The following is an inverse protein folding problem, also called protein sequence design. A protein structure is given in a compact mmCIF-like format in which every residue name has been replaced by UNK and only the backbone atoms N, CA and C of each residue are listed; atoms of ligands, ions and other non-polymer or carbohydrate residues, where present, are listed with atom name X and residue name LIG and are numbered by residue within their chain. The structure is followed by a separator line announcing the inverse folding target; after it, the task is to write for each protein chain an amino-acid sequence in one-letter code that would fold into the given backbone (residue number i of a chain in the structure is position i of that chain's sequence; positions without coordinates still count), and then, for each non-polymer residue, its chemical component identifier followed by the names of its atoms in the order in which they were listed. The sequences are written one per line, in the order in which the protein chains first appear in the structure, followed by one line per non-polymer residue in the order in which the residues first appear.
data_IF_511692871111
#
_entry.id   IF_511692871111
#
_cell.length_a   1.000
_cell.length_b   1.000
_cell.length_c   1.000
_cell.angle_alpha   90.00
_cell.angle_beta   90.00
_cell.angle_gamma   90.00
#
_symmetry.space_group_name_H-M   'P 1'
#
loop_
_entity.id
_entity.type
_entity.pdbx_description
1 polymer ?
#
# COMPACT_ATOMS: atom_id res chain seq x y z
N UNK A 1 -22.69 36.89 25.44
CA UNK A 1 -22.48 36.32 24.45
C UNK A 1 -21.20 35.39 23.57
N UNK A 2 -20.43 35.15 24.17
CA UNK A 2 -18.90 34.75 23.50
C UNK A 2 -19.07 34.62 22.12
N UNK A 3 -17.94 34.64 21.05
CA UNK A 3 -18.48 34.74 20.06
C UNK A 3 -17.73 33.03 20.00
N UNK A 4 -18.86 32.50 18.94
CA UNK A 4 -18.70 31.03 18.31
C UNK A 4 -17.38 31.02 17.60
N UNK A 5 -16.37 30.56 18.44
CA UNK A 5 -15.31 30.27 17.83
C UNK A 5 -15.91 28.79 16.56
N UNK A 6 -15.46 29.93 15.18
CA UNK A 6 -14.98 29.03 14.11
C UNK A 6 -14.31 28.23 14.50
N UNK A 7 -14.38 26.29 13.94
CA UNK A 7 -13.93 24.92 14.09
C UNK A 7 -12.43 26.01 12.82
N UNK A 8 -11.67 25.74 14.05
CA UNK A 8 -10.10 26.20 13.07
C UNK A 8 -10.02 25.18 11.69
N UNK A 9 -9.53 26.16 10.91
CA UNK A 9 -9.91 25.49 8.90
C UNK A 9 -8.52 24.24 9.50
N UNK A 10 -9.23 22.94 8.66
CA UNK A 10 -8.30 21.77 8.91
C UNK A 10 -7.93 21.91 7.54
N UNK A 11 -6.25 21.54 7.71
CA UNK A 11 -5.04 21.49 6.57
C UNK A 11 -4.65 19.88 6.72
N UNK A 12 -4.70 19.54 4.78
CA UNK A 12 -4.40 18.57 4.87
C UNK A 12 -2.76 18.13 5.01
N UNK A 13 -1.80 19.14 5.62
CA UNK A 13 -0.48 19.34 5.91
C UNK A 13 -0.38 18.74 7.13
N UNK A 14 -1.32 18.45 7.92
CA UNK A 14 -1.13 18.30 9.31
C UNK A 14 -1.22 16.70 9.45
N UNK A 15 -1.67 16.07 8.47
CA UNK A 15 -1.44 14.97 8.04
C UNK A 15 -0.38 13.98 7.23
N UNK A 16 0.92 15.60 6.94
CA UNK A 16 1.99 14.57 6.72
C UNK A 16 3.02 14.88 7.29
N UNK A 17 3.80 13.67 7.41
CA UNK A 17 5.51 13.88 7.92
C UNK A 17 6.55 13.58 6.83
N UNK A 18 6.93 14.62 6.74
CA UNK A 18 8.27 14.87 5.98
C UNK A 18 9.43 14.02 6.38
N UNK A 19 9.26 14.26 7.83
CA UNK A 19 10.77 13.44 8.41
C UNK A 19 10.62 11.91 8.75
N UNK A 20 9.34 11.50 7.83
CA UNK A 20 9.11 10.20 7.54
C UNK A 20 9.37 10.02 6.28
N UNK A 21 10.47 11.22 5.47
CA UNK A 21 10.33 10.94 3.85
C UNK A 21 8.69 11.12 3.66
N UNK A 22 7.81 11.55 4.11
CA UNK A 22 6.14 10.93 4.00
C UNK A 22 5.81 9.39 3.78
N UNK A 23 6.80 8.54 4.82
CA UNK A 23 6.38 7.36 4.88
C UNK A 23 5.39 7.12 5.94
N UNK A 24 4.83 8.52 6.47
CA UNK A 24 3.41 8.42 7.43
C UNK A 24 2.66 9.11 7.33
N UNK A 25 1.35 8.94 7.45
CA UNK A 25 0.46 9.97 6.63
C UNK A 25 0.11 10.50 5.43
N UNK A 26 -0.43 11.44 4.82
CA UNK A 26 -1.25 11.44 3.75
C UNK A 26 0.38 12.19 3.17
N UNK A 27 0.38 11.84 1.54
CA UNK A 27 1.52 11.97 0.70
C UNK A 27 1.39 12.35 -0.67
N UNK A 28 1.75 13.12 -1.57
CA UNK A 28 0.65 13.54 -2.65
C UNK A 28 2.19 14.35 -3.53
N UNK A 29 2.21 14.37 -4.35
CA UNK A 29 3.30 14.88 -5.32
C UNK A 29 4.47 15.37 -4.63
N UNK A 30 5.07 14.41 -3.52
CA UNK A 30 6.02 14.52 -2.87
C UNK A 30 7.37 13.79 -3.70
N UNK A 31 7.13 12.57 -4.31
CA UNK A 31 7.97 11.81 -5.53
C UNK A 31 8.00 12.05 -6.18
N UNK A 32 9.32 12.90 -6.94
CA UNK A 32 9.59 13.01 -8.42
C UNK A 32 9.75 11.83 -9.06
N UNK A 33 9.27 12.06 -10.16
CA UNK A 33 10.19 10.94 -11.51
C UNK A 33 11.42 10.96 -11.93
N UNK A 34 11.42 10.46 -13.03
CA UNK A 34 12.74 10.05 -13.38
C UNK A 34 12.86 11.07 -14.30
N UNK A 35 11.83 11.93 -14.95
CA UNK A 35 11.68 12.99 -15.63
C UNK A 35 11.79 14.52 -14.93
N UNK A 36 11.98 14.30 -13.72
CA UNK A 36 12.07 15.50 -12.64
C UNK A 36 10.66 16.36 -12.61
N UNK A 37 9.38 15.84 -13.43
CA UNK A 37 8.46 16.20 -12.93
C UNK A 37 7.57 15.29 -11.37
N UNK A 38 7.14 15.99 -10.54
CA UNK A 38 6.01 15.34 -9.37
C UNK A 38 4.99 14.04 -9.54
N UNK A 39 5.08 12.90 -9.19
CA UNK A 39 3.91 12.00 -9.40
C UNK A 39 2.84 12.82 -8.83
N UNK A 40 1.87 13.68 -9.04
CA UNK A 40 0.65 13.88 -9.17
C UNK A 40 -0.75 13.08 -9.27
N UNK A 41 -0.47 12.12 -9.92
CA UNK A 41 -1.35 11.18 -10.09
C UNK A 41 -1.89 10.08 -9.31
N UNK A 42 -1.20 10.01 -8.08
CA UNK A 42 -0.61 9.02 -6.77
C UNK A 42 -0.71 9.66 -5.39
N UNK A 43 -2.09 9.57 -4.66
CA UNK A 43 -2.13 9.68 -3.58
C UNK A 43 -1.66 8.62 -2.40
N UNK A 44 -1.13 8.63 -1.67
CA UNK A 44 -0.70 7.89 -0.63
C UNK A 44 -1.24 7.72 0.74
N UNK A 45 -2.10 7.56 1.60
CA UNK A 45 -1.59 7.35 2.60
C UNK A 45 -0.85 5.94 3.95
N UNK A 46 0.04 6.32 4.50
CA UNK A 46 0.87 4.93 5.61
C UNK A 46 0.22 5.15 6.88
N UNK A 47 0.53 3.79 7.07
CA UNK A 47 0.34 3.78 8.73
C UNK A 47 1.28 2.46 8.92
N UNK A 48 2.22 2.53 10.15
CA UNK A 48 3.11 1.77 10.60
C UNK A 48 2.04 0.07 10.97
N UNK A 49 1.64 -0.75 11.01
CA UNK A 49 0.66 -2.14 11.38
C UNK A 49 1.86 -2.92 11.97
N UNK A 50 1.26 -3.53 13.32
CA UNK A 50 1.66 -4.71 13.47
C UNK A 50 0.29 -6.05 14.06
N UNK A 51 0.58 -6.73 13.85
CA UNK A 51 0.39 -8.08 14.05
C UNK A 51 -0.94 -7.99 15.29
N UNK A 52 -1.79 -9.20 14.99
CA UNK A 52 -2.70 -9.43 16.28
C UNK A 52 -1.63 -10.13 17.60
N UNK A 53 -0.94 -10.74 17.44
CA UNK A 53 0.08 -10.99 18.40
C UNK A 53 0.60 -10.02 18.97
N UNK A 54 1.58 -9.02 18.07
CA UNK A 54 2.47 -8.13 18.69
C UNK A 54 1.43 -7.62 19.90
N UNK A 55 0.47 -6.65 19.18
CA UNK A 55 -0.68 -5.28 19.94
C UNK A 55 -0.90 -7.18 21.45
N UNK A 56 -1.32 -8.09 21.17
CA UNK A 56 -1.46 -8.51 22.13
C UNK A 56 -0.10 -9.04 23.69
N UNK A 57 1.05 -8.71 22.97
CA UNK A 57 1.97 -8.40 23.74
C UNK A 57 2.40 -7.25 24.78
N UNK A 58 2.24 -6.36 24.18
CA UNK A 58 1.78 -4.92 24.26
C UNK A 58 0.41 -4.85 25.16
N UNK A 59 -0.58 -5.05 25.04
CA UNK A 59 -1.37 -4.88 26.00
C UNK A 59 -1.25 -5.63 27.58
N UNK A 60 -0.36 -6.08 27.74
CA UNK A 60 0.22 -6.86 28.99
C UNK A 60 1.31 -5.71 29.48
N UNK A 61 2.26 -5.50 28.98
CA UNK A 61 2.84 -4.32 29.26
C UNK A 61 1.88 -2.98 29.71
N UNK A 62 1.96 -2.28 30.73
CA UNK A 62 1.42 -1.23 31.71
C UNK A 62 1.57 0.08 30.71
N UNK A 63 1.85 -0.38 28.93
CA UNK A 63 2.71 0.80 27.82
C UNK A 63 2.32 0.95 26.75
N UNK A 64 0.99 1.14 26.52
CA UNK A 64 0.91 1.44 24.91
C UNK A 64 1.48 3.13 24.70
N UNK A 65 2.25 3.28 25.60
CA UNK A 65 3.74 4.13 25.54
C UNK A 65 4.82 3.57 24.98
N UNK A 66 4.83 2.02 25.27
CA UNK A 66 6.27 0.96 24.77
C UNK A 66 6.34 1.05 23.52
N UNK A 67 5.55 1.14 22.28
CA UNK A 67 5.71 1.25 20.73
C UNK A 67 5.75 2.32 20.26
N UNK A 68 7.32 1.98 20.27
CA UNK A 68 7.84 3.23 19.38
C UNK A 68 8.34 2.63 18.22
N UNK A 69 6.94 3.57 17.68
CA UNK A 69 7.62 3.10 16.03
C UNK A 69 8.40 4.61 15.53
N UNK A 70 9.44 4.13 14.68
CA UNK A 70 10.63 5.74 14.36
C UNK A 70 9.62 6.69 14.32
N UNK A 71 8.68 6.82 13.37
CA UNK A 71 8.38 7.48 13.62
C UNK A 71 6.50 7.29 13.50
N UNK A 72 5.86 7.65 14.75
CA UNK A 72 4.57 7.50 15.20
C UNK A 72 3.41 7.85 13.98
N UNK A 73 2.48 6.71 13.84
CA UNK A 73 1.91 7.07 12.77
C UNK A 73 0.50 8.63 13.20
N UNK A 74 0.49 8.64 11.83
CA UNK A 74 -0.52 10.61 12.19
C UNK A 74 -2.03 10.13 11.57
N UNK A 75 -2.97 10.44 12.59
CA UNK A 75 -4.60 9.80 12.12
C UNK A 75 -5.21 11.24 11.77
N UNK A 76 -6.26 11.31 11.04
CA UNK A 76 -7.09 12.26 11.31
C UNK A 76 -7.67 12.21 12.56
N UNK A 77 -8.30 13.28 12.75
CA UNK A 77 -8.98 13.67 13.99
C UNK A 77 -10.44 12.67 14.02
N UNK A 78 -10.97 12.32 15.26
CA UNK A 78 -11.98 11.57 14.94
C UNK A 78 -13.35 12.41 14.38
N UNK A 79 -13.20 14.12 14.82
CA UNK A 79 -13.97 14.76 14.59
C UNK A 79 -14.28 14.74 12.98
N UNK A 80 -13.35 14.46 12.37
CA UNK A 80 -13.03 14.96 11.19
C UNK A 80 -13.72 13.49 10.05
N UNK A 81 -13.09 12.31 10.65
CA UNK A 81 -13.12 11.24 9.79
C UNK A 81 -13.62 9.80 11.11
N UNK A 82 -15.23 9.96 11.77
CA UNK A 82 -15.11 9.21 12.44
C UNK A 82 -15.13 7.83 12.09
N UNK A 83 -14.34 6.80 13.08
CA UNK A 83 -14.13 5.69 12.75
C UNK A 83 -12.68 5.23 11.94
N UNK A 84 -12.11 5.97 11.72
CA UNK A 84 -11.41 5.57 10.19
C UNK A 84 -10.08 4.90 10.79
N UNK A 85 -9.51 5.53 11.84
CA UNK A 85 -8.51 4.69 12.67
C UNK A 85 -8.33 3.33 13.17
N UNK A 86 -9.55 3.32 14.18
CA UNK A 86 -10.53 1.76 14.06
C UNK A 86 -10.52 0.50 12.66
N UNK A 87 -11.38 1.51 11.93
CA UNK A 87 -11.55 0.18 10.97
C UNK A 87 -10.22 0.04 9.89
N UNK A 88 -9.99 1.13 9.71
CA UNK A 88 -8.15 0.78 8.78
C UNK A 88 -7.62 -0.34 9.89
N UNK A 89 -7.26 0.15 11.13
CA UNK A 89 -6.35 -0.67 11.81
C UNK A 89 -6.64 -2.02 11.73
N UNK A 90 -7.97 -2.33 12.23
CA UNK A 90 -9.08 -3.58 12.16
C UNK A 90 -8.23 -4.22 10.67
N UNK A 91 -8.71 -3.41 9.57
CA UNK A 91 -8.86 -4.08 8.72
C UNK A 91 -7.50 -4.90 7.85
N UNK A 92 -6.55 -3.66 8.27
CA UNK A 92 -5.08 -4.05 8.52
C UNK A 92 -4.23 -4.96 9.16
N UNK A 93 -4.78 -5.05 10.19
CA UNK A 93 -4.36 -6.11 11.31
C UNK A 93 -4.55 -7.58 10.71
N UNK A 94 -6.25 -7.61 10.23
CA UNK A 94 -6.33 -8.45 9.73
C UNK A 94 -6.06 -9.53 8.05
N UNK A 95 -5.14 -8.00 7.39
CA UNK A 95 -4.84 -8.81 6.19
C UNK A 95 -2.89 -9.19 6.80
N UNK A 96 -2.56 -8.71 8.10
CA UNK A 96 -1.65 -8.90 8.19
C UNK A 96 -1.24 -10.37 8.98
N UNK A 97 -2.67 -10.80 9.72
CA UNK A 97 -2.34 -12.18 10.61
C UNK A 97 -3.34 -13.37 9.22
N UNK A 98 -3.82 -12.94 7.86
CA UNK A 98 -4.03 -13.58 6.69
C UNK A 98 -2.53 -14.01 6.41
N UNK A 99 -1.80 -12.65 6.23
CA UNK A 99 -0.50 -13.03 5.51
C UNK A 99 0.41 -14.05 6.52
N UNK A 100 0.24 -14.46 7.67
CA UNK A 100 1.30 -15.05 8.46
C UNK A 100 0.60 -16.61 7.73
N UNK A 101 -0.74 -16.76 7.68
CA UNK A 101 -1.36 -18.23 7.07
C UNK A 101 -0.28 -18.53 5.93
N UNK A 102 -0.29 -17.19 4.95
CA UNK A 102 0.10 -17.30 3.90
C UNK A 102 1.83 -17.40 3.48
N UNK A 103 2.60 -16.61 4.54
CA UNK A 103 4.02 -17.04 5.34
C UNK A 103 4.32 -18.50 5.27
N UNK A 104 3.40 -19.38 6.42
CA UNK A 104 3.58 -20.34 6.42
C UNK A 104 3.39 -21.10 5.42
N UNK A 105 2.50 -20.93 4.27
CA UNK A 105 2.67 -21.58 2.95
C UNK A 105 3.74 -21.75 2.37
N UNK A 106 4.29 -20.71 2.06
CA UNK A 106 5.35 -20.13 1.49
C UNK A 106 6.81 -20.88 2.73
N UNK A 107 6.56 -20.99 4.05
CA UNK A 107 8.14 -21.44 4.74
C UNK A 107 7.41 -23.42 4.59
N UNK A 108 6.26 -24.29 4.53
CA UNK A 108 6.13 -25.46 3.32
C UNK A 108 7.28 -25.54 2.45
N UNK A 109 6.76 -24.56 1.36
CA UNK A 109 7.19 -24.71 0.13
C UNK A 109 8.42 -24.78 -0.07
N UNK A 110 9.51 -23.83 0.60
CA UNK A 110 10.50 -23.17 1.13
C UNK A 110 11.56 -24.39 1.31
N UNK A 111 11.29 -24.75 2.60
CA UNK A 111 11.35 -26.13 3.02
C UNK A 111 11.87 -27.49 2.64
N UNK A 112 11.29 -27.35 1.00
CA UNK A 112 11.51 -28.55 0.21
C UNK A 112 12.37 -28.33 -0.98
N UNK A 113 12.26 -26.67 -1.22
CA UNK A 113 13.40 -26.73 -1.88
C UNK A 113 14.64 -25.76 -2.10
N UNK A 114 14.88 -25.25 -0.85
CA UNK A 114 15.66 -24.33 -0.47
C UNK A 114 16.69 -24.99 0.19
N UNK A 115 18.19 -25.42 0.29
CA UNK A 115 18.93 -25.69 1.23
C UNK A 115 19.15 -25.09 2.47
N UNK A 116 18.83 -25.31 3.64
CA UNK A 116 19.45 -25.09 5.14
C UNK A 116 18.31 -23.72 5.29
N UNK A 117 16.81 -24.11 4.70
CA UNK A 117 15.69 -23.10 5.20
C UNK A 117 15.53 -23.46 6.63
N UNK A 118 15.71 -22.23 6.98
CA UNK A 118 14.80 -22.28 9.06
C UNK A 118 13.19 -22.72 8.61
N UNK A 119 13.04 -23.48 9.34
CA UNK A 119 11.61 -23.50 9.46
C UNK A 119 10.66 -22.40 9.96
N UNK A 120 9.76 -22.15 9.98
CA UNK A 120 9.12 -20.97 9.87
C UNK A 120 9.18 -19.85 10.02
N UNK A 121 10.67 -19.03 9.23
CA UNK A 121 11.37 -18.24 9.39
C UNK A 121 10.43 -17.03 8.90
N UNK A 122 9.68 -17.78 7.28
CA UNK A 122 8.85 -15.93 7.14
C UNK A 122 8.10 -15.36 7.84
N UNK A 123 6.98 -16.90 8.00
CA UNK A 123 6.01 -16.81 9.55
C UNK A 123 6.56 -15.96 10.56
N UNK A 124 7.60 -16.47 11.56
CA UNK A 124 8.06 -15.75 12.45
C UNK A 124 8.17 -13.72 11.88
N UNK A 125 9.17 -13.77 10.42
CA UNK A 125 9.48 -12.41 10.00
C UNK A 125 8.06 -11.70 10.19
N UNK A 126 6.49 -11.98 9.60
CA UNK A 126 5.65 -11.36 8.87
C UNK A 126 4.89 -11.28 10.62
N UNK A 127 5.15 -12.27 11.63
CA UNK A 127 4.29 -12.15 13.11
C UNK A 127 4.83 -11.22 13.86
N UNK A 128 6.22 -11.10 14.00
CA UNK A 128 7.02 -10.15 14.69
C UNK A 128 7.35 -8.58 14.35
N UNK A 129 6.87 -8.54 12.95
CA UNK A 129 7.36 -7.54 12.62
C UNK A 129 7.12 -6.12 13.11
N UNK A 130 7.76 -4.98 13.75
CA UNK A 130 7.49 -4.04 13.80
C UNK A 130 7.35 -2.84 12.72
N UNK A 131 7.96 -3.11 11.62
CA UNK A 131 8.07 -2.25 10.33
C UNK A 131 6.67 -2.57 9.14
N UNK A 132 6.19 -3.48 9.46
CA UNK A 132 5.00 -3.23 8.21
C UNK A 132 4.12 -2.38 7.86
N UNK A 133 3.70 -2.07 6.74
CA UNK A 133 3.44 -1.24 6.62
C UNK A 133 1.96 -0.96 5.23
N UNK A 134 0.95 -0.45 5.95
CA UNK A 134 -0.05 -0.48 5.23
C UNK A 134 -0.66 1.23 4.69
N UNK A 135 -0.77 0.65 3.18
CA UNK A 135 -0.54 1.86 2.27
C UNK A 135 -1.81 2.19 1.63
N UNK A 136 -3.09 3.00 1.87
CA UNK A 136 -4.29 3.46 0.81
C UNK A 136 -4.00 4.34 0.39
N UNK A 137 -4.17 3.86 -1.07
CA UNK A 137 -3.61 4.47 -2.40
C UNK A 137 -4.90 5.01 -2.77
N UNK A 138 -4.77 6.03 -3.85
CA UNK A 138 -5.92 6.91 -4.57
C UNK A 138 -4.99 7.65 -5.54
N UNK A 139 -5.24 6.64 -6.53
CA UNK A 139 -4.80 7.49 -7.99
C UNK A 139 -6.19 8.13 -8.68
N UNK A 140 -5.58 9.44 -8.72
CA UNK A 140 -5.92 10.84 -9.61
C UNK A 140 -6.58 10.33 -10.68
N UNK A 141 -7.72 10.84 -11.67
CA UNK A 141 -8.37 10.93 -12.74
C UNK A 141 -6.77 12.05 -13.87
N UNK A 142 -6.29 11.02 -14.58
CA UNK A 142 -5.79 11.89 -15.76
C UNK A 142 -6.40 13.13 -16.42
N UNK A 143 -5.49 14.33 -15.76
CA UNK A 143 -6.07 15.56 -16.53
C UNK A 143 -6.37 15.32 -18.24
N UNK A 144 -7.30 16.37 -18.50
CA UNK A 144 -8.00 16.70 -19.65
C UNK A 144 -6.89 16.92 -20.79
N UNK A 145 -5.80 17.13 -19.97
CA UNK A 145 -4.63 17.80 -20.93
C UNK A 145 -3.23 17.04 -21.40
N UNK A 146 -3.37 15.64 -20.68
CA UNK A 146 -2.79 14.49 -20.85
C UNK A 146 -2.93 13.30 -22.63
N UNK A 147 -4.82 14.37 -23.25
CA UNK A 147 -5.76 13.65 -23.57
C UNK A 147 -4.99 13.49 -24.80
N UNK A 148 -4.30 13.98 -25.55
CA UNK A 148 -4.13 14.23 -27.12
C UNK A 148 -2.80 13.89 -27.52
N UNK A 149 -1.63 13.24 -26.23
CA UNK A 149 -0.18 13.00 -26.52
C UNK A 149 0.41 11.48 -26.45
N UNK A 150 -0.16 10.22 -26.66
CA UNK A 150 0.98 9.06 -27.21
C UNK A 150 0.13 8.30 -27.89
N UNK A 151 0.98 8.39 -29.50
CA UNK A 151 0.52 7.40 -30.43
C UNK A 151 1.35 6.87 -30.63
N UNK A 152 1.39 5.73 -29.70
CA UNK A 152 2.56 4.58 -29.63
C UNK A 152 1.95 3.38 -29.00
N UNK A 153 1.76 2.45 -29.62
CA UNK A 153 1.23 1.28 -28.94
C UNK A 153 2.30 0.61 -27.99
N UNK A 154 3.56 0.89 -28.17
CA UNK A 154 5.01 -0.08 -27.93
C UNK A 154 5.22 0.36 -26.01
N UNK A 155 5.08 1.12 -25.93
CA UNK A 155 5.39 1.63 -24.65
C UNK A 155 4.22 1.19 -23.34
N UNK A 156 4.12 0.32 -22.57
CA UNK A 156 3.34 -0.22 -21.25
C UNK A 156 2.95 1.01 -20.91
N UNK A 157 1.75 1.75 -20.90
CA UNK A 157 1.09 2.67 -20.26
C UNK A 157 1.08 2.43 -18.74
N UNK A 158 1.68 2.54 -18.07
CA UNK A 158 1.93 2.38 -16.42
C UNK A 158 1.81 3.63 -16.08
N UNK A 159 0.77 4.85 -16.39
CA UNK A 159 0.49 5.74 -16.17
C UNK A 159 0.03 6.39 -14.60
N UNK A 160 -0.56 4.94 -14.22
CA UNK A 160 -0.83 5.28 -12.00
C UNK A 160 0.72 4.99 -11.72
N UNK A 161 1.24 3.70 -11.70
CA UNK A 161 2.20 3.59 -11.18
C UNK A 161 3.11 2.66 -12.21
N UNK A 162 4.33 2.84 -12.41
CA UNK A 162 5.40 2.54 -13.19
C UNK A 162 5.78 0.86 -13.06
N UNK A 163 6.04 0.19 -13.80
CA UNK A 163 6.43 -1.13 -13.18
C UNK A 163 7.66 -1.40 -12.12
N UNK A 164 7.09 -2.53 -11.36
CA UNK A 164 8.48 -2.25 -10.48
C UNK A 164 8.10 -3.62 -9.24
N UNK A 165 8.99 -3.95 -8.20
CA UNK A 165 8.91 -5.00 -7.49
C UNK A 165 8.31 -3.76 -5.60
N UNK A 166 7.76 -4.81 -5.09
CA UNK A 166 7.62 -4.73 -3.56
C UNK A 166 8.68 -5.02 -3.14
N UNK A 167 9.04 -4.40 -1.70
CA UNK A 167 10.62 -4.72 -1.33
C UNK A 167 10.41 -5.25 -0.12
N UNK A 168 9.27 -6.05 0.18
CA UNK A 168 8.97 -6.44 1.65
C UNK A 168 8.99 -8.23 1.25
N UNK A 169 7.96 -8.83 2.28
CA UNK A 169 8.00 -10.61 1.91
C UNK A 169 7.15 -10.69 1.12
N UNK A 170 5.84 -10.12 1.71
CA UNK A 170 4.44 -10.60 1.19
C UNK A 170 3.43 -9.10 0.83
N UNK A 171 2.50 -8.76 -0.23
CA UNK A 171 1.79 -7.55 0.34
C UNK A 171 0.59 -8.26 -0.24
N UNK A 172 -0.25 -7.88 1.05
CA UNK A 172 -1.71 -8.25 0.76
C UNK A 172 -2.35 -7.26 0.15
N UNK A 173 -3.19 -7.28 -0.95
CA UNK A 173 -3.82 -6.36 -1.61
C UNK A 173 -5.36 -6.42 -1.30
N UNK A 174 -6.31 -5.28 -1.14
CA UNK A 174 -7.80 -5.33 -1.58
C UNK A 174 -8.45 -5.21 -2.54
N UNK A 175 -9.77 -6.34 -3.03
CA UNK A 175 -10.13 -5.49 -4.11
C UNK A 175 -10.23 -3.80 -4.68
N UNK A 176 -9.64 -3.46 -5.42
CA UNK A 176 -9.96 -2.01 -5.83
C UNK A 176 -11.21 -1.54 -6.02
N UNK A 177 -11.46 -0.28 -5.63
CA UNK A 177 -12.83 0.96 -5.73
C UNK A 177 -12.36 2.08 -6.66
N UNK A 178 -13.45 1.75 -7.58
CA UNK A 178 -13.31 2.88 -8.50
C UNK A 178 -14.38 3.88 -8.52
N UNK A 179 -14.06 4.80 -8.09
CA UNK A 179 -14.79 6.22 -7.91
C UNK A 179 -14.80 7.20 -9.48
N UNK A 180 -16.75 7.86 -9.57
CA UNK A 180 -16.55 8.99 -10.04
C UNK A 180 -16.16 10.71 -9.82
N UNK A 181 -15.02 11.28 -9.52
CA UNK A 181 -14.49 12.26 -8.77
C UNK A 181 -15.62 13.44 -9.33
N UNK A 182 -16.78 13.27 -10.64
CA UNK A 182 -17.36 14.29 -11.14
C UNK A 182 -18.35 14.40 -9.90
N UNK A 183 -18.91 13.28 -8.96
CA UNK A 183 -19.78 13.46 -8.25
C UNK A 183 -19.28 13.98 -6.78
N UNK A 184 -19.64 14.89 -6.74
CA UNK A 184 -19.37 15.75 -4.96
C UNK A 184 -19.46 14.50 -4.22
N UNK A 185 -18.75 14.67 -3.17
CA UNK A 185 -18.14 13.89 -1.93
C UNK A 185 -19.30 14.16 -1.05
N UNK A 186 -19.55 13.61 0.04
CA UNK A 186 -20.76 13.72 1.22
C UNK A 186 -19.33 14.99 2.07
N UNK A 187 -19.90 16.03 2.12
CA UNK A 187 -19.15 16.99 3.03
C UNK A 187 -18.54 16.35 4.39
N UNK A 188 -17.52 16.47 4.79
CA UNK A 188 -16.53 16.10 6.00
C UNK A 188 -17.83 16.44 7.44
N UNK A 189 -18.54 15.28 7.75
CA UNK A 189 -19.30 16.10 9.12
C UNK A 189 -18.63 15.61 10.57
N UNK A 190 -18.78 17.12 10.78
CA UNK A 190 -18.46 17.06 12.75
C UNK A 190 -19.12 16.79 13.48
N UNK A 191 -20.30 16.04 12.96
CA UNK A 191 -21.07 15.25 13.85
C UNK A 191 -20.94 14.01 13.99
N UNK A 192 -20.94 13.26 15.17
CA UNK A 192 -20.66 11.89 15.62
C UNK A 192 -21.44 10.64 15.31
N UNK A 193 -22.53 11.30 14.47
CA UNK A 193 -23.59 10.38 13.56
C UNK A 193 -22.67 9.92 12.39
N UNK A 194 -22.74 8.18 12.37
CA UNK A 194 -21.77 7.36 11.46
C UNK A 194 -22.48 7.81 9.90
N UNK A 195 -21.91 8.50 8.94
CA UNK A 195 -21.94 8.60 7.91
C UNK A 195 -22.70 7.40 6.68
N UNK A 196 -23.82 7.52 7.26
CA UNK A 196 -25.04 6.47 6.26
C UNK A 196 -24.40 6.73 4.48
N UNK A 197 -23.70 8.08 4.58
CA UNK A 197 -23.34 8.49 2.95
C UNK A 197 -22.51 7.75 2.18
N UNK A 198 -23.30 6.57 1.38
CA UNK A 198 -22.49 5.93 0.34
C UNK A 198 -21.92 6.50 -0.46
N UNK A 199 -20.68 6.66 -0.63
CA UNK A 199 -19.96 7.07 -1.56
C UNK A 199 -20.30 6.43 -3.16
N UNK A 200 -21.07 6.11 -3.96
CA UNK A 200 -21.33 5.60 -5.07
C UNK A 200 -19.83 5.43 -6.08
N UNK A 201 -19.59 3.68 -5.89
CA UNK A 201 -18.81 3.17 -6.53
C UNK A 201 -19.47 2.05 -8.19
N UNK A 202 -18.33 2.40 -8.73
CA UNK A 202 -18.90 1.18 -10.31
C UNK A 202 -18.51 -0.18 -9.46
N UNK A 203 -18.94 -1.19 -9.82
CA UNK A 203 -18.63 -2.33 -9.71
C UNK A 203 -17.32 -3.00 -9.79
N UNK A 204 -16.91 -2.37 -11.27
CA UNK A 204 -15.64 -2.66 -12.14
C UNK A 204 -15.40 -1.61 -12.65
N UNK A 205 -14.16 -1.69 -13.12
CA UNK A 205 -13.35 -0.30 -13.75
C UNK A 205 -14.48 -0.19 -15.03
N UNK A 206 -14.64 0.98 -15.60
CA UNK A 206 -15.69 1.99 -16.41
C UNK A 206 -14.27 1.63 -17.69
N UNK A 207 -13.80 1.78 -17.92
CA UNK A 207 -12.25 1.08 -18.76
C UNK A 207 -11.68 -0.08 -18.09
N UNK A 208 -12.06 -1.51 -19.25
CA UNK A 208 -11.96 -2.85 -19.17
C UNK A 208 -9.97 -2.76 -19.20
N UNK A 209 -9.58 -1.93 -19.88
CA UNK A 209 -8.03 -1.25 -19.42
C UNK A 209 -7.22 -1.06 -18.42
N UNK A 210 -7.94 0.09 -17.82
CA UNK A 210 -7.66 0.14 -16.16
C UNK A 210 -7.49 -0.42 -15.45
N UNK A 211 -6.68 -0.59 -14.45
CA UNK A 211 -6.16 -1.10 -13.46
C UNK A 211 -4.56 -1.84 -13.08
N UNK A 212 -4.63 -3.13 -12.10
CA UNK A 212 -3.52 -3.88 -12.13
C UNK A 212 -2.98 -4.83 -12.71
N UNK A 213 -1.98 -4.70 -13.58
CA UNK A 213 -1.04 -5.94 -14.62
C UNK A 213 -0.09 -6.45 -13.77
N UNK A 214 0.08 -8.06 -13.64
CA UNK A 214 1.45 -7.91 -13.46
C UNK A 214 2.21 -8.99 -14.60
N UNK A 215 3.10 -8.89 -14.45
CA UNK A 215 4.85 -9.88 -15.06
C UNK A 215 4.80 -10.82 -15.06
N UNK A 216 4.39 -12.07 -15.55
CA UNK A 216 4.74 -13.37 -15.18
C UNK A 216 6.49 -13.58 -15.46
N UNK A 217 6.67 -14.73 -15.35
CA UNK A 217 8.02 -15.16 -15.05
C UNK A 217 8.34 -15.52 -16.51
N UNK A 218 7.73 -15.72 -17.34
CA UNK A 218 7.73 -15.68 -18.67
C UNK A 218 7.22 -14.73 -20.08
N UNK A 219 7.34 -13.46 -18.88
CA UNK A 219 7.33 -11.98 -19.40
C UNK A 219 5.85 -11.85 -19.86
N UNK A 220 5.17 -12.68 -19.51
CA UNK A 220 3.60 -12.60 -20.46
C UNK A 220 3.22 -11.01 -19.11
N UNK A 221 2.29 -10.13 -19.54
CA UNK A 221 1.65 -9.55 -19.03
C UNK A 221 0.22 -9.55 -19.08
N UNK A 222 -0.37 -10.06 -17.48
CA UNK A 222 -1.65 -10.44 -16.84
C UNK A 222 -2.57 -9.19 -16.46
N UNK A 223 -3.54 -8.56 -16.78
CA UNK A 223 -4.37 -8.20 -15.82
C UNK A 223 -4.94 -8.82 -14.94
N UNK A 224 -5.06 -8.54 -13.65
CA UNK A 224 -5.15 -9.21 -12.89
C UNK A 224 -6.78 -8.05 -11.73
N UNK A 225 -7.86 -8.63 -11.75
CA UNK A 225 -8.98 -8.12 -10.90
C UNK A 225 -9.01 -9.21 -9.57
N UNK A 226 -9.01 -8.58 -9.12
CA UNK A 226 -9.80 -9.09 -7.43
C UNK A 226 -10.91 -9.14 -6.66
N UNK A 227 -11.64 -10.17 -6.97
CA UNK A 227 -12.95 -10.09 -6.56
C UNK A 227 -13.80 -9.31 -5.29
N UNK A 228 -14.65 -8.58 -5.15
CA UNK A 228 -14.64 -7.65 -3.92
C UNK A 228 -14.82 -8.31 -2.72
N UNK A 229 -14.85 -9.71 -2.26
CA UNK A 229 -14.92 -10.41 -0.87
C UNK A 229 -13.57 -11.12 -1.10
N UNK A 230 -12.33 -10.72 -1.46
CA UNK A 230 -11.23 -11.40 -1.62
C UNK A 230 -10.03 -10.85 -1.58
N UNK A 231 -8.97 -11.10 -1.16
CA UNK A 231 -7.67 -10.54 -0.71
C UNK A 231 -6.50 -11.31 -1.88
N UNK A 232 -5.80 -10.74 -2.46
CA UNK A 232 -4.55 -11.30 -2.91
C UNK A 232 -3.36 -11.01 -2.38
N UNK A 233 -2.37 -11.73 -2.61
CA UNK A 233 -1.54 -12.18 -1.93
C UNK A 233 -0.34 -11.83 -2.98
N UNK A 234 0.73 -10.91 -2.96
CA UNK A 234 2.04 -11.36 -3.90
C UNK A 234 3.32 -11.34 -3.28
N UNK A 235 4.51 -11.67 -4.15
CA UNK A 235 5.35 -11.67 -3.12
C UNK A 235 6.49 -10.78 -3.36
N UNK A 236 7.16 -10.14 -2.52
CA UNK A 236 8.29 -9.08 -2.62
C UNK A 236 9.84 -9.40 -2.69
N UNK A 237 10.60 -8.50 -3.15
CA UNK A 237 11.95 -8.79 -2.92
C UNK A 237 12.43 -9.67 -1.48
N UNK A 238 11.91 -9.25 -0.46
CA UNK A 238 12.69 -9.10 0.81
C UNK A 238 12.82 -11.19 0.92
N UNK A 239 11.97 -11.72 0.44
CA UNK A 239 10.67 -12.51 0.39
C UNK A 239 11.92 -13.74 -0.74
N UNK A 240 11.97 -13.23 -1.90
CA UNK A 240 12.98 -13.40 -3.05
C UNK A 240 14.64 -13.88 -2.30
N UNK A 241 14.73 -12.82 -1.91
CA UNK A 241 16.14 -12.90 -1.55
C UNK A 241 16.13 -14.20 -0.07
N UNK A 242 15.45 -14.31 0.83
CA UNK A 242 15.22 -15.33 1.97
C UNK A 242 15.04 -16.65 1.68
N UNK A 243 14.59 -16.95 0.00
CA UNK A 243 14.67 -18.26 -0.67
C UNK A 243 15.43 -18.76 -1.59
N UNK A 244 16.76 -17.85 -1.99
CA UNK A 244 17.76 -17.80 -3.20
C UNK A 244 16.76 -17.56 -4.20
N UNK A 245 15.55 -16.86 -4.81
CA UNK A 245 15.16 -17.25 -6.31
C UNK A 245 13.72 -17.85 -6.11
N UNK A 246 13.98 -18.88 -5.43
CA UNK A 246 12.96 -20.32 -4.96
C UNK A 246 11.35 -19.46 -5.11
N UNK A 247 10.92 -18.39 -4.26
CA UNK A 247 9.97 -17.27 -4.62
C UNK A 247 10.57 -16.23 -5.05
N UNK A 248 9.61 -15.84 -6.12
CA UNK A 248 10.01 -14.76 -7.28
C UNK A 248 9.54 -13.25 -6.61
N UNK A 249 10.02 -12.47 -6.74
CA UNK A 249 9.14 -10.80 -6.70
C UNK A 249 8.37 -10.87 -7.38
N UNK A 250 7.07 -10.70 -7.55
CA UNK A 250 6.55 -10.31 -8.47
C UNK A 250 6.17 -8.88 -9.26
N UNK A 251 7.20 -8.33 -10.51
CA UNK A 251 6.64 -7.43 -11.47
C UNK A 251 5.30 -7.20 -11.53
N UNK A 252 4.87 -5.45 -11.12
CA UNK A 252 3.62 -5.11 -11.43
C UNK A 252 3.61 -3.61 -11.35
N UNK A 253 2.31 -2.91 -12.00
CA UNK A 253 2.54 -1.75 -12.73
C UNK A 253 1.06 -1.39 -12.59
N UNK A 254 0.59 -0.33 -12.80
CA UNK A 254 -1.07 0.10 -12.91
C UNK A 254 -1.45 1.26 -13.72
N UNK A 255 -2.10 0.73 -14.85
CA UNK A 255 -2.57 1.18 -15.93
C UNK A 255 -3.85 2.30 -15.53
N UNK A 256 -3.70 3.45 -16.08
CA UNK A 256 -4.65 4.59 -15.65
C UNK A 256 -5.78 4.22 -17.03
N UNK A 257 -7.29 4.88 -16.83
CA UNK A 257 -7.86 5.04 -18.15
C UNK A 257 -7.30 5.62 -19.20
N UNK A 258 -8.08 4.70 -20.09
CA UNK A 258 -7.24 5.49 -21.43
C UNK A 258 -8.48 6.87 -22.27
N UNK A 259 -6.99 7.59 -22.48
CA UNK A 259 -8.06 8.60 -22.60
C UNK A 259 -8.39 9.27 -23.70
N UNK A 260 -8.26 8.48 -24.96
CA UNK A 260 -9.65 8.27 -25.91
C UNK A 260 -10.99 7.79 -25.67
N UNK A 261 -11.13 6.88 -24.48
CA UNK A 261 -12.14 6.68 -24.22
C UNK A 261 -13.03 7.66 -22.70
N UNK A 262 -14.00 8.05 -23.52
CA UNK A 262 -14.79 9.08 -22.61
C UNK A 262 -15.17 9.16 -21.21
N UNK A 263 -14.55 7.73 -20.23
CA UNK A 263 -14.75 7.18 -19.22
C UNK A 263 -15.18 8.05 -18.05
N UNK A 264 -14.95 9.12 -18.09
CA UNK A 264 -15.46 10.55 -16.71
C UNK A 264 -14.02 10.26 -16.34
N UNK A 265 -14.29 11.13 -14.90
CA UNK A 265 -13.19 11.58 -13.88
C UNK A 265 -13.00 10.36 -12.77
N UNK A 266 -12.39 9.28 -13.32
CA UNK A 266 -12.37 8.05 -12.84
C UNK A 266 -11.19 7.63 -11.95
N UNK A 267 -11.38 7.79 -10.92
CA UNK A 267 -10.11 7.46 -9.78
C UNK A 267 -10.23 5.70 -9.40
N UNK A 268 -9.03 5.44 -8.87
CA UNK A 268 -8.83 4.33 -8.39
C UNK A 268 -8.21 4.47 -7.01
N UNK A 269 -8.92 3.45 -5.73
CA UNK A 269 -8.99 3.25 -4.93
C UNK A 269 -8.11 2.22 -4.43
N UNK A 270 -7.32 1.48 -3.70
CA UNK A 270 -6.90 0.77 -3.26
C UNK A 270 -5.89 0.39 -1.77
N UNK A 271 -6.12 -0.46 -1.04
CA UNK A 271 -5.17 -0.83 0.15
C UNK A 271 -4.12 -2.04 -0.41
N UNK A 272 -3.06 -1.61 0.14
CA UNK A 272 -2.01 -2.32 0.14
C UNK A 272 -1.18 -2.34 1.37
N UNK A 273 -1.10 -3.65 1.53
CA UNK A 273 -0.22 -4.23 3.38
C UNK A 273 0.92 -4.72 3.04
N UNK A 274 2.15 -4.37 2.67
CA UNK A 274 3.21 -4.57 3.46
C UNK A 274 3.57 -5.75 4.57
N UNK A 275 3.49 -6.92 4.50
CA UNK A 275 4.53 -7.47 5.45
C UNK A 275 5.84 -7.19 5.07
N UNK A 276 6.97 -6.63 6.11
CA UNK A 276 8.32 -6.15 6.28
C UNK A 276 8.97 -6.55 6.81
N UNK A 277 10.26 -7.21 6.97
CA UNK A 277 11.35 -7.89 7.62
C UNK A 277 11.22 -6.52 8.80
N UNK A 278 12.14 -7.09 9.92
CA UNK A 278 12.45 -5.70 10.99
C UNK A 278 13.79 -5.94 10.21
N UNK A 279 14.26 -4.21 10.57
CA UNK A 279 15.43 -3.51 9.72
C UNK A 279 16.48 -4.46 9.82
N UNK A 280 16.83 -4.48 10.92
CA UNK A 280 18.29 -5.64 11.28
C UNK A 280 17.89 -7.28 11.07
N UNK A 281 16.90 -7.56 10.35
CA UNK A 281 16.87 -9.38 9.74
C UNK A 281 17.49 -9.26 8.31
N UNK A 282 18.21 -10.58 8.62
CA UNK A 282 18.80 -10.58 7.87
C UNK A 282 18.08 -11.81 6.31
N UNK A 283 18.16 -11.20 5.53
CA UNK A 283 16.98 -10.96 4.05
C UNK A 283 17.73 -12.35 3.24
N UNK A 284 19.22 -11.95 3.17
CA UNK A 284 19.94 -13.32 2.60
C UNK A 284 21.68 -13.73 3.64
N UNK A 285 21.27 -15.17 3.70
CA UNK A 285 21.77 -15.41 4.90
C UNK A 285 23.34 -15.82 3.93
N UNK A 286 23.65 -15.79 2.51
CA UNK A 286 25.19 -15.62 2.15
C UNK A 286 25.68 -15.04 2.10
N UNK A 287 25.18 -13.90 2.28
CA UNK A 287 25.92 -12.32 1.91
C UNK A 287 25.92 -11.73 3.75
N UNK A 288 24.78 -12.04 4.08
CA UNK A 288 24.78 -11.25 5.70
C UNK A 288 23.65 -10.05 5.11
N UNK A 289 23.16 -10.04 3.83
CA UNK A 289 22.78 -8.60 4.19
C UNK A 289 21.19 -8.43 4.69
N UNK A 290 21.17 -7.54 5.61
CA UNK A 290 20.11 -7.09 6.31
C UNK A 290 18.80 -6.46 5.67
N UNK A 291 17.61 -6.11 5.93
CA UNK A 291 16.73 -5.48 5.32
C UNK A 291 16.34 -4.02 4.89
N UNK A 292 17.45 -3.59 6.16
CA UNK A 292 17.87 -2.18 5.74
C UNK A 292 18.74 -1.95 4.95
N UNK A 293 19.71 -2.46 4.43
CA UNK A 293 20.51 -2.39 3.27
C UNK A 293 19.88 -2.70 2.40
N UNK A 294 19.16 -3.86 2.10
CA UNK A 294 18.50 -4.33 1.13
C UNK A 294 17.64 -2.96 0.67
N UNK A 295 16.50 -2.62 1.42
CA UNK A 295 16.11 -1.04 0.78
C UNK A 295 16.70 0.21 0.16
N UNK A 296 17.53 -0.25 1.59
CA UNK A 296 18.42 1.39 0.42
C UNK A 296 19.08 1.04 -0.92
N UNK A 297 19.44 -0.35 -0.84
CA UNK A 297 20.20 -0.33 -2.40
C UNK A 297 18.80 -0.27 -3.34
N UNK A 298 17.51 -0.77 -3.07
CA UNK A 298 16.01 -0.31 -3.98
C UNK A 298 16.00 0.57 -3.99
N UNK A 299 15.96 1.82 -3.10
CA UNK A 299 16.24 3.32 -2.93
C UNK A 299 17.07 4.30 -4.17
N UNK A 300 18.43 3.28 -3.90
CA UNK A 300 19.47 3.85 -5.07
C UNK A 300 19.28 3.38 -6.41
N UNK A 301 18.45 2.38 -6.81
CA UNK A 301 18.30 2.10 -8.24
C UNK A 301 17.12 2.73 -8.93
N UNK A 302 16.24 3.33 -8.17
CA UNK A 302 15.07 3.73 -8.25
C UNK A 302 14.86 5.56 -8.74
N UNK A 303 16.11 5.87 -7.70
CA UNK A 303 16.53 7.47 -7.40
C UNK A 303 17.30 7.79 -8.94
#
# INVERSE_FOLDING_TARGET
MSPSQQPSSWSQDLLTNPASHYNVGWSHGKEALKSGQYDTLKGSYYATIISSYLRSQFQHSSAETDLKFEHPNVWPPEQLIPDFRRTFEELCVMIVDIAQLVARACDRFAMEFVQGYEQGGLERVVKESMTNRARLLHYFPPPESLSGTSGNDEEPDDSWCALHVDDGCLTGLTSALFINESISLPPLTTTSTPSTNHIPAFKESPDPLAGLYIRSRTSDVVKVNIPLDCLAFQTGSALELMTGGVLKAVPHFVRGPSVNRKTGKVARNTLAVFTQPNLDEIVDVKTGLTFREHIRMSDEKHA
#
